data_IF_672910793868
#
_entry.id   IF_672910793868
#
_cell.length_a   1.000
_cell.length_b   1.000
_cell.length_c   1.000
_cell.angle_alpha   90.00
_cell.angle_beta   90.00
_cell.angle_gamma   90.00
#
_symmetry.space_group_name_H-M   'P 1'
#
loop_
_entity.id
_entity.type
_entity.pdbx_description
1 polymer ?
#
# COMPACT_ATOMS: atom_id res chain seq x y z
N UNK A 1 19.49 14.45 35.78
CA UNK A 1 18.49 15.41 36.98
C UNK A 1 17.79 14.22 37.57
N UNK A 2 17.37 14.40 39.20
CA UNK A 2 16.97 13.21 40.12
C UNK A 2 15.20 13.53 39.55
N UNK A 3 14.95 11.80 39.67
CA UNK A 3 13.64 12.18 39.67
C UNK A 3 12.84 12.18 40.10
N UNK A 4 13.67 12.40 41.83
CA UNK A 4 12.06 13.32 42.48
C UNK A 4 12.09 15.01 41.96
N UNK A 5 13.47 15.44 41.57
CA UNK A 5 12.98 16.82 40.91
C UNK A 5 12.26 17.67 40.06
N UNK A 6 12.03 16.63 38.79
CA UNK A 6 11.10 15.91 38.15
C UNK A 6 9.89 15.84 38.32
N UNK A 7 9.48 15.24 39.20
CA UNK A 7 8.12 15.26 40.25
C UNK A 7 7.53 15.74 40.24
N UNK A 8 8.82 17.15 40.99
CA UNK A 8 7.78 18.21 42.07
C UNK A 8 7.82 19.15 40.86
N UNK A 9 8.42 19.54 39.98
CA UNK A 9 8.29 20.06 38.73
C UNK A 9 7.09 19.63 38.20
N UNK A 10 6.42 18.80 38.45
CA UNK A 10 5.40 18.16 37.20
C UNK A 10 6.07 18.54 35.79
N UNK A 11 7.07 17.97 35.27
CA UNK A 11 7.59 17.67 34.21
C UNK A 11 7.28 16.75 33.51
N UNK A 12 6.71 15.73 33.95
CA UNK A 12 5.47 14.36 32.88
C UNK A 12 4.18 15.49 32.56
N UNK A 13 4.05 16.84 32.90
CA UNK A 13 2.79 16.97 32.39
C UNK A 13 3.41 18.31 31.00
N UNK A 14 3.92 18.69 31.47
CA UNK A 14 5.14 19.40 30.51
C UNK A 14 5.13 18.55 29.11
N UNK A 15 5.73 17.55 29.39
CA UNK A 15 6.39 16.58 28.25
C UNK A 15 4.50 16.21 27.48
N UNK A 16 3.85 15.58 28.26
CA UNK A 16 2.40 15.38 27.66
C UNK A 16 2.13 16.36 27.28
N UNK A 17 2.35 18.21 27.56
CA UNK A 17 1.34 19.28 26.43
C UNK A 17 2.13 18.89 25.36
N UNK A 18 3.33 18.55 25.45
CA UNK A 18 4.41 18.99 24.04
C UNK A 18 4.12 17.65 23.03
N UNK A 19 3.90 16.57 23.74
CA UNK A 19 3.61 15.39 22.97
C UNK A 19 2.21 15.58 21.88
N UNK A 20 1.19 16.61 22.44
CA UNK A 20 0.21 16.73 21.91
C UNK A 20 0.46 17.81 21.09
N UNK A 21 1.16 17.92 21.02
CA UNK A 21 1.69 18.99 19.73
C UNK A 21 1.82 18.29 18.54
N UNK A 22 2.73 17.20 18.95
CA UNK A 22 3.05 16.20 17.75
C UNK A 22 2.24 15.52 16.59
N UNK A 23 2.79 16.11 15.65
CA UNK A 23 1.87 15.14 14.28
C UNK A 23 2.23 13.65 13.58
N UNK A 24 3.40 13.18 14.50
CA UNK A 24 3.81 11.94 13.90
C UNK A 24 3.85 10.85 15.32
N UNK A 25 3.96 9.60 14.92
CA UNK A 25 4.20 8.92 15.86
C UNK A 25 5.95 8.78 16.44
N UNK A 26 6.69 8.62 15.84
CA UNK A 26 8.07 9.04 16.06
C UNK A 26 8.46 10.47 16.68
N UNK A 27 7.31 11.45 16.17
CA UNK A 27 7.87 12.60 17.06
C UNK A 27 7.23 12.80 18.08
N UNK A 28 6.14 12.54 18.31
CA UNK A 28 5.65 11.70 19.61
C UNK A 28 6.75 10.94 20.76
N UNK A 29 7.01 10.05 20.00
CA UNK A 29 7.84 9.31 20.86
C UNK A 29 9.74 10.20 21.20
N UNK A 30 10.15 11.12 20.28
CA UNK A 30 10.88 11.57 20.54
C UNK A 30 10.40 12.83 21.50
N UNK A 31 9.12 13.44 21.67
CA UNK A 31 9.09 14.31 22.72
C UNK A 31 8.81 13.42 24.24
N UNK A 32 8.12 12.34 24.49
CA UNK A 32 8.34 11.43 25.83
C UNK A 32 9.80 11.04 26.27
N UNK A 33 10.94 11.05 25.35
CA UNK A 33 12.56 10.53 25.61
C UNK A 33 12.74 12.23 25.76
N UNK A 34 12.45 12.80 25.68
CA UNK A 34 12.83 14.62 26.30
C UNK A 34 13.61 14.02 27.63
N UNK A 35 14.53 14.52 27.68
CA UNK A 35 15.09 15.14 29.04
C UNK A 35 15.34 16.19 29.34
N UNK A 36 15.89 16.84 30.26
CA UNK A 36 16.47 17.82 30.55
C UNK A 36 18.13 17.64 30.40
N UNK A 37 18.45 19.01 29.44
CA UNK A 37 19.41 18.94 28.88
C UNK A 37 20.85 19.89 30.05
N UNK A 38 22.07 19.24 29.87
CA UNK A 38 23.07 20.51 30.83
C UNK A 38 24.19 20.60 30.17
N UNK A 39 24.83 20.36 29.00
CA UNK A 39 25.75 20.63 28.37
C UNK A 39 25.06 22.07 27.47
N UNK A 40 25.74 23.31 27.84
CA UNK A 40 25.19 24.59 27.24
C UNK A 40 25.23 24.49 25.68
N UNK A 41 26.30 24.45 25.11
CA UNK A 41 25.93 24.12 23.78
C UNK A 41 25.14 23.71 22.82
N UNK A 42 24.71 22.13 23.30
CA UNK A 42 23.19 21.55 22.88
C UNK A 42 21.93 22.08 23.46
N UNK A 43 22.16 22.89 24.43
CA UNK A 43 20.79 23.85 24.79
C UNK A 43 20.92 25.04 24.32
N UNK A 44 21.84 25.47 23.75
CA UNK A 44 21.85 26.97 22.83
C UNK A 44 21.36 26.15 21.63
N UNK A 45 22.10 25.54 21.08
CA UNK A 45 21.57 24.94 19.24
C UNK A 45 20.41 24.39 19.49
N UNK A 46 19.90 23.71 20.55
CA UNK A 46 18.26 23.21 20.42
C UNK A 46 17.48 24.42 20.67
N UNK A 47 17.84 25.77 21.43
CA UNK A 47 16.83 26.89 21.25
C UNK A 47 17.04 27.75 20.07
N UNK A 48 18.09 27.90 19.30
CA UNK A 48 18.48 28.43 18.45
C UNK A 48 17.41 27.66 17.02
N UNK A 49 17.42 26.40 16.95
CA UNK A 49 16.64 25.36 16.30
C UNK A 49 15.22 25.96 16.50
N UNK A 50 14.68 25.65 17.70
CA UNK A 50 13.23 26.21 17.54
C UNK A 50 13.10 27.76 17.36
N UNK A 51 13.69 28.41 17.47
CA UNK A 51 13.71 29.96 17.48
C UNK A 51 12.82 30.31 15.92
N UNK A 52 14.01 29.33 15.28
CA UNK A 52 14.20 29.45 13.65
C UNK A 52 13.37 28.54 12.96
N UNK A 53 12.78 27.55 13.66
CA UNK A 53 11.52 26.73 12.95
C UNK A 53 10.27 28.07 13.44
N UNK A 54 10.19 28.44 14.38
CA UNK A 54 9.39 29.56 14.60
C UNK A 54 9.14 30.77 13.91
N UNK A 55 10.34 31.21 13.69
CA UNK A 55 10.42 31.88 12.43
C UNK A 55 9.84 31.84 10.74
N UNK A 56 10.21 30.41 10.75
CA UNK A 56 9.65 30.28 9.23
C UNK A 56 8.36 29.61 9.23
N UNK A 57 7.65 29.44 10.32
CA UNK A 57 6.26 28.85 10.37
C UNK A 57 5.61 30.48 10.33
N UNK A 58 5.98 31.97 11.31
CA UNK A 58 5.38 32.84 10.80
C UNK A 58 5.17 33.58 9.41
N UNK A 59 6.63 33.28 8.91
CA UNK A 59 7.02 33.72 7.54
C UNK A 59 6.26 32.92 6.22
N UNK A 60 6.20 31.36 6.13
CA UNK A 60 5.70 30.93 5.62
C UNK A 60 4.11 30.18 5.51
N UNK A 61 4.07 30.18 7.42
CA UNK A 61 2.56 29.30 7.10
C UNK A 61 3.10 28.13 8.42
N UNK A 62 2.30 27.05 8.90
CA UNK A 62 2.67 26.05 9.41
C UNK A 62 2.98 24.66 8.31
N UNK A 63 3.54 24.18 8.66
CA UNK A 63 4.63 22.81 7.34
C UNK A 63 3.61 21.86 8.39
N UNK A 64 2.90 20.71 7.87
CA UNK A 64 2.56 19.51 8.50
C UNK A 64 3.21 18.43 7.37
N UNK A 65 3.99 17.49 8.42
CA UNK A 65 5.57 16.77 7.84
C UNK A 65 3.77 15.19 7.65
N UNK A 66 2.77 15.42 7.78
CA UNK A 66 1.70 14.02 7.36
C UNK A 66 1.71 12.68 8.58
N UNK A 67 1.31 11.92 8.06
CA UNK A 67 1.48 10.83 8.58
C UNK A 67 2.83 9.87 8.61
N UNK A 68 4.05 10.01 9.22
CA UNK A 68 5.09 9.21 8.81
C UNK A 68 4.58 8.26 9.78
N UNK A 69 4.63 6.92 9.49
CA UNK A 69 4.77 5.29 10.18
C UNK A 69 6.09 5.26 10.20
N UNK A 70 6.32 4.22 11.51
CA UNK A 70 8.00 3.91 11.31
C UNK A 70 8.02 3.07 9.71
N UNK A 71 9.53 3.21 9.39
CA UNK A 71 9.73 2.40 8.27
C UNK A 71 10.80 1.49 8.40
N UNK A 72 10.90 1.13 9.97
CA UNK A 72 12.16 0.13 10.32
C UNK A 72 12.15 -1.03 9.79
N UNK A 73 11.27 -1.73 9.60
CA UNK A 73 10.67 -3.03 9.49
C UNK A 73 11.34 -3.25 8.03
N UNK A 74 10.36 -2.27 7.19
CA UNK A 74 10.45 -2.04 5.89
C UNK A 74 12.03 -1.86 5.09
N UNK A 75 12.99 -0.99 5.84
CA UNK A 75 13.79 -1.12 5.45
C UNK A 75 15.18 -2.25 5.57
N UNK A 76 14.84 -2.64 6.94
CA UNK A 76 15.52 -4.29 7.20
C UNK A 76 14.67 -4.91 6.45
N UNK A 77 13.63 -5.14 5.86
CA UNK A 77 13.16 -6.35 4.47
C UNK A 77 13.87 -5.87 3.15
N UNK A 78 14.19 -4.96 3.27
CA UNK A 78 14.74 -3.54 1.94
C UNK A 78 16.64 -4.28 1.74
N UNK A 79 17.03 -4.49 3.17
CA UNK A 79 18.33 -4.53 2.86
C UNK A 79 19.06 -5.89 3.05
N UNK A 80 17.58 -6.93 3.22
CA UNK A 80 18.24 -8.40 2.80
C UNK A 80 17.69 -8.68 1.40
N UNK A 81 17.48 -7.94 0.67
CA UNK A 81 16.58 -8.12 -0.79
C UNK A 81 15.15 -8.45 -0.18
N UNK A 82 14.41 -8.69 0.27
CA UNK A 82 12.91 -8.76 0.80
C UNK A 82 12.26 -7.98 -0.05
N UNK A 83 11.30 -8.64 -0.90
CA UNK A 83 10.06 -8.34 -1.80
C UNK A 83 8.70 -7.58 -0.29
N UNK A 84 8.66 -6.02 -0.64
CA UNK A 84 7.64 -5.28 0.44
C UNK A 84 6.40 -5.57 -0.66
N UNK A 85 5.18 -5.31 0.60
CA UNK A 85 3.62 -5.72 0.54
C UNK A 85 3.59 -4.25 -0.29
N UNK A 86 2.36 -4.29 -1.27
CA UNK A 86 1.43 -2.96 -1.49
C UNK A 86 1.87 -1.88 -0.43
N UNK A 87 1.04 -2.07 0.99
CA UNK A 87 1.06 -1.39 2.19
C UNK A 87 2.55 -1.02 2.20
N UNK A 88 3.61 -0.99 2.18
CA UNK A 88 4.94 -0.89 2.93
C UNK A 88 5.17 -0.03 1.53
N UNK A 89 5.13 -0.34 0.39
CA UNK A 89 6.07 0.39 -1.16
C UNK A 89 4.63 1.95 -0.46
N UNK A 90 3.64 1.82 -0.98
CA UNK A 90 2.83 2.98 -0.71
C UNK A 90 2.97 3.86 0.65
N UNK A 91 3.23 3.41 2.49
CA UNK A 91 4.58 4.10 3.04
C UNK A 91 5.66 4.49 2.75
N UNK A 92 6.55 3.79 1.95
CA UNK A 92 7.37 4.75 1.53
C UNK A 92 7.43 5.95 0.34
N UNK A 93 6.44 6.02 -0.73
CA UNK A 93 5.62 6.53 -1.71
C UNK A 93 5.48 7.75 -0.65
N UNK A 94 4.80 7.94 0.07
CA UNK A 94 3.86 8.43 1.30
C UNK A 94 4.87 9.23 1.79
N UNK A 95 6.01 8.88 2.83
CA UNK A 95 7.00 9.67 3.19
C UNK A 95 7.77 10.26 1.90
N UNK A 96 8.00 9.66 0.96
CA UNK A 96 8.69 10.67 -0.16
C UNK A 96 7.73 11.34 -0.59
N UNK A 97 6.64 11.56 -0.75
CA UNK A 97 5.80 12.80 -1.09
C UNK A 97 5.81 13.91 0.10
N UNK A 98 5.90 13.44 1.43
CA UNK A 98 6.03 14.32 2.23
C UNK A 98 7.20 14.86 2.02
N UNK A 99 8.23 14.20 2.08
CA UNK A 99 9.62 14.39 1.77
C UNK A 99 10.07 16.04 0.98
N UNK A 100 9.43 15.17 -0.29
CA UNK A 100 8.64 16.60 -1.38
C UNK A 100 8.06 18.19 -0.75
N UNK A 101 7.08 17.92 -0.61
CA UNK A 101 6.26 18.98 0.29
C UNK A 101 7.55 20.06 1.33
N UNK A 102 7.97 19.01 2.37
CA UNK A 102 8.76 19.72 3.22
C UNK A 102 10.41 20.22 2.64
N UNK A 103 10.82 19.59 1.72
CA UNK A 103 11.85 20.59 0.81
C UNK A 103 11.49 21.64 0.12
N UNK A 104 10.99 21.59 -0.54
CA UNK A 104 9.78 22.74 -1.11
C UNK A 104 9.81 23.56 0.06
N UNK A 105 9.38 23.54 1.11
CA UNK A 105 8.96 24.17 2.41
C UNK A 105 10.21 25.17 2.93
N UNK A 106 11.36 24.52 2.90
CA UNK A 106 12.82 25.28 3.08
C UNK A 106 13.10 25.88 2.43
N UNK A 107 12.72 25.72 0.64
CA UNK A 107 12.99 26.75 -0.42
C UNK A 107 13.44 28.04 -0.09
N UNK A 108 13.94 29.24 -0.24
CA UNK A 108 13.70 30.40 0.21
C UNK A 108 12.91 30.86 -1.29
N UNK A 109 11.86 31.79 -1.63
CA UNK A 109 11.44 32.34 -2.47
C UNK A 109 12.17 33.57 -3.21
N UNK A 110 13.29 33.69 -2.44
CA UNK A 110 14.12 35.04 -2.75
C UNK A 110 15.16 34.46 -3.04
N UNK A 111 16.04 35.18 -3.73
CA UNK A 111 17.60 34.73 -4.31
C UNK A 111 18.31 34.83 -3.24
N UNK A 112 18.07 35.75 -1.68
CA UNK A 112 18.69 35.59 -0.91
C UNK A 112 18.31 34.08 0.04
N UNK A 113 19.23 32.64 -0.16
CA UNK A 113 18.83 31.82 1.14
C UNK A 113 19.27 32.39 2.14
N UNK A 114 18.41 32.06 2.82
CA UNK A 114 18.13 32.29 4.80
C UNK A 114 18.58 31.67 4.90
N UNK A 115 20.09 31.45 5.01
CA UNK A 115 20.67 30.34 5.99
C UNK A 115 20.11 30.59 7.14
N UNK A 116 19.88 29.23 8.22
CA UNK A 116 19.56 29.32 9.17
C UNK A 116 19.75 27.86 10.10
N UNK A 117 19.65 27.55 11.38
CA UNK A 117 20.33 26.64 11.72
C UNK A 117 19.30 24.73 11.00
N UNK A 118 18.23 25.44 10.80
CA UNK A 118 17.51 24.02 10.11
C UNK A 118 17.62 24.08 7.99
N UNK A 119 18.53 25.20 7.81
CA UNK A 119 18.23 25.05 6.58
C UNK A 119 19.12 23.46 6.01
N UNK A 120 19.93 23.22 6.75
CA UNK A 120 20.97 21.68 6.21
C UNK A 120 19.83 20.82 6.56
N UNK A 121 18.87 20.35 7.13
CA UNK A 121 18.24 19.35 7.52
C UNK A 121 17.39 19.83 6.12
N UNK A 122 17.07 20.62 5.44
CA UNK A 122 15.84 20.36 4.80
C UNK A 122 16.81 20.11 2.90
N UNK A 123 17.90 20.81 2.95
CA UNK A 123 18.83 20.09 2.00
C UNK A 123 19.48 19.14 2.14
N UNK A 124 19.43 18.41 2.61
CA UNK A 124 19.69 16.42 2.91
C UNK A 124 18.28 15.65 2.83
N UNK A 125 17.26 16.08 2.79
CA UNK A 125 15.86 15.51 2.25
C UNK A 125 16.13 15.36 0.93
N UNK A 126 15.98 14.16 -0.01
CA UNK A 126 15.94 13.35 -0.84
C UNK A 126 14.47 12.55 -1.47
N UNK A 127 13.74 13.46 -2.44
CA UNK A 127 12.76 13.65 -2.11
C UNK A 127 12.28 11.82 -3.41
N UNK A 128 13.69 11.53 -3.65
CA UNK A 128 13.27 10.53 -4.70
C UNK A 128 11.75 10.31 -5.55
N UNK A 129 11.53 11.40 -6.31
CA UNK A 129 10.25 11.85 -6.97
C UNK A 129 9.90 10.41 -8.02
N UNK A 130 11.48 9.88 -9.32
CA UNK A 130 10.95 9.29 -9.72
C UNK A 130 10.07 7.81 -9.52
N UNK A 131 10.77 7.07 -7.84
CA UNK A 131 10.54 6.49 -7.25
C UNK A 131 9.06 6.47 -6.55
N UNK A 132 8.33 7.10 -5.97
CA UNK A 132 7.79 7.58 -5.00
C UNK A 132 6.52 7.72 -6.47
N UNK A 133 6.46 8.08 -7.82
CA UNK A 133 5.85 8.03 -8.75
C UNK A 133 5.47 6.72 -9.50
N UNK A 134 6.50 6.25 -9.30
CA UNK A 134 6.76 4.53 -9.98
C UNK A 134 5.89 4.05 -8.90
N UNK A 135 5.69 3.75 -7.82
CA UNK A 135 4.85 2.96 -6.77
C UNK A 135 3.47 3.39 -7.07
N UNK A 136 3.27 4.60 -6.97
CA UNK A 136 1.98 5.41 -7.20
C UNK A 136 1.10 4.60 -8.62
N UNK A 137 2.02 4.91 -9.54
CA UNK A 137 1.76 3.89 -11.04
C UNK A 137 1.06 2.76 -11.26
N UNK A 138 2.02 2.27 -10.10
CA UNK A 138 1.73 0.50 -10.03
C UNK A 138 0.62 0.31 -9.35
N UNK A 139 0.74 1.11 -8.02
CA UNK A 139 0.12 0.69 -7.02
C UNK A 139 -1.10 1.66 -6.53
N UNK A 140 -2.43 1.23 -6.33
CA UNK A 140 -3.60 1.81 -6.75
C UNK A 140 -3.94 1.80 -5.34
N UNK A 141 -4.18 0.89 -4.32
CA UNK A 141 -4.50 0.75 -3.56
C UNK A 141 -3.79 -0.52 -2.58
N UNK A 142 -3.98 -0.54 -1.44
CA UNK A 142 -3.26 -1.70 -0.70
C UNK A 142 -3.69 -3.44 -1.55
N UNK A 143 -4.65 -3.54 -1.76
CA UNK A 143 -5.36 -4.94 -2.34
C UNK A 143 -5.31 -4.64 -4.36
N UNK A 144 -5.09 -3.46 -4.87
CA UNK A 144 -5.37 -3.11 -6.06
C UNK A 144 -4.06 -3.04 -6.55
N UNK A 145 -3.55 -3.19 -7.84
CA UNK A 145 -2.36 -3.34 -8.89
C UNK A 145 -2.67 -2.60 -9.96
N UNK A 146 -2.56 -1.41 -10.42
CA UNK A 146 -2.93 -0.84 -11.77
C UNK A 146 -2.87 -1.92 -13.35
N UNK A 147 -3.75 -2.15 -13.69
CA UNK A 147 -4.19 -2.61 -15.20
C UNK A 147 -2.35 -2.59 -15.84
N UNK A 148 -1.72 -1.33 -16.04
CA UNK A 148 -0.66 -1.11 -16.69
C UNK A 148 0.57 -0.66 -15.97
N UNK A 149 0.54 -1.73 -14.62
CA UNK A 149 1.79 -1.94 -14.12
C UNK A 149 2.76 -2.29 -14.76
N UNK A 150 2.23 -3.67 -15.66
CA UNK A 150 2.95 -3.86 -16.60
C UNK A 150 2.25 -4.40 -17.76
N UNK A 151 2.93 -4.56 -18.80
CA UNK A 151 2.61 -5.01 -20.07
C UNK A 151 2.10 -6.29 -20.17
N UNK A 152 2.73 -7.41 -19.12
CA UNK A 152 2.13 -8.57 -19.15
C UNK A 152 1.18 -8.80 -18.09
N UNK A 153 0.75 -7.92 -17.16
CA UNK A 153 -0.35 -7.97 -16.38
C UNK A 153 -1.46 -7.31 -16.87
N UNK A 154 -1.37 -6.28 -17.54
CA UNK A 154 -2.64 -5.90 -18.67
C UNK A 154 -2.94 -6.77 -19.83
N UNK A 155 -1.65 -7.80 -20.35
CA UNK A 155 -2.40 -8.75 -21.12
C UNK A 155 -3.17 -9.87 -20.88
N UNK A 156 -2.33 -10.28 -19.43
CA UNK A 156 -3.16 -11.21 -18.65
C UNK A 156 -4.07 -10.52 -18.11
N UNK A 157 -4.72 -9.55 -17.86
CA UNK A 157 -6.42 -9.53 -17.05
C UNK A 157 -7.23 -9.20 -18.69
N UNK A 158 -6.36 -8.89 -19.42
CA UNK A 158 -7.81 -8.62 -20.99
C UNK A 158 -7.78 -9.91 -21.56
N UNK A 159 -6.78 -11.01 -21.05
CA UNK A 159 -7.37 -12.38 -21.48
C UNK A 159 -8.26 -13.42 -21.19
N UNK A 160 -7.60 -12.82 -19.49
CA UNK A 160 -9.09 -13.21 -18.66
C UNK A 160 -10.59 -12.69 -18.84
N UNK A 161 -10.61 -11.59 -18.91
CA UNK A 161 -11.69 -11.34 -19.18
C UNK A 161 -12.48 -11.38 -20.68
N UNK A 162 -11.99 -11.75 -21.93
CA UNK A 162 -12.19 -12.32 -23.07
C UNK A 162 -12.55 -13.60 -22.78
N UNK A 163 -11.77 -14.50 -21.83
CA UNK A 163 -12.05 -15.92 -21.38
C UNK A 163 -13.66 -16.06 -20.49
N UNK A 164 -13.70 -15.17 -19.88
CA UNK A 164 -14.85 -15.19 -19.15
C UNK A 164 -16.04 -14.80 -19.91
N UNK A 165 -16.20 -14.07 -20.92
CA UNK A 165 -17.13 -13.71 -21.89
C UNK A 165 -17.26 -15.13 -22.73
N UNK A 166 -16.30 -15.17 -23.08
CA UNK A 166 -16.44 -17.10 -24.10
C UNK A 166 -17.32 -17.71 -23.13
N UNK A 167 -17.03 -17.91 -21.75
CA UNK A 167 -17.77 -18.94 -20.71
C UNK A 167 -19.18 -18.09 -20.67
N UNK A 168 -19.18 -17.26 -20.34
CA UNK A 168 -20.37 -16.61 -20.11
C UNK A 168 -21.83 -17.04 -21.47
N UNK A 169 -20.97 -16.64 -22.57
CA UNK A 169 -21.19 -16.61 -23.77
C UNK A 169 -22.21 -18.70 -23.91
N UNK A 170 -20.82 -19.54 -23.84
CA UNK A 170 -21.28 -20.83 -23.72
C UNK A 170 -22.68 -21.07 -23.16
N UNK A 171 -22.42 -20.71 -21.46
CA UNK A 171 -23.41 -21.39 -20.60
C UNK A 171 -24.43 -20.64 -20.76
N UNK A 172 -24.71 -19.34 -21.33
CA UNK A 172 -25.55 -18.40 -21.38
C UNK A 172 -26.79 -19.13 -23.01
N UNK A 173 -26.41 -20.09 -23.96
CA UNK A 173 -26.43 -20.80 -24.83
C UNK A 173 -26.90 -21.94 -24.43
N UNK A 174 -26.65 -22.40 -23.58
CA UNK A 174 -26.65 -23.83 -22.78
C UNK A 174 -28.34 -23.57 -22.01
N UNK A 175 -28.22 -22.47 -20.65
CA UNK A 175 -28.93 -21.82 -20.36
C UNK A 175 -30.41 -21.46 -20.86
N UNK A 176 -30.24 -20.91 -21.87
CA UNK A 176 -31.76 -20.25 -22.53
C UNK A 176 -32.33 -21.34 -23.69
N UNK A 177 -31.08 -22.55 -24.14
CA UNK A 177 -31.44 -23.20 -25.22
C UNK A 177 -31.74 -24.68 -24.34
N UNK A 178 -30.90 -25.84 -24.74
CA UNK A 178 -30.58 -27.72 -24.57
C UNK A 178 -31.00 -27.67 -23.50
N UNK A 179 -30.41 -27.19 -22.62
CA UNK A 179 -30.38 -27.56 -20.96
C UNK A 179 -31.39 -26.96 -20.38
N UNK A 180 -32.46 -25.95 -21.19
CA UNK A 180 -33.20 -24.73 -19.89
C UNK A 180 -34.20 -26.29 -19.31
N UNK A 181 -34.48 -27.11 -19.64
CA UNK A 181 -35.88 -28.21 -19.33
C UNK A 181 -34.64 -28.68 -18.11
N UNK A 182 -33.45 -28.80 -17.86
CA UNK A 182 -32.52 -29.86 -16.93
C UNK A 182 -32.50 -28.90 -15.54
N UNK A 183 -32.42 -27.45 -15.83
CA UNK A 183 -32.27 -26.61 -14.58
C UNK A 183 -33.04 -26.20 -13.91
N UNK A 184 -32.63 -25.95 -12.45
CA UNK A 184 -33.41 -25.59 -11.57
C UNK A 184 -33.91 -23.99 -11.65
N UNK A 185 -32.75 -23.13 -12.03
CA UNK A 185 -33.01 -21.97 -12.23
C UNK A 185 -32.32 -21.36 -13.41
N UNK A 186 -32.51 -20.89 -14.47
CA UNK A 186 -31.84 -20.14 -15.58
C UNK A 186 -30.78 -19.14 -15.00
N UNK A 187 -29.60 -19.27 -14.32
CA UNK A 187 -28.77 -18.71 -14.01
C UNK A 187 -27.14 -19.35 -14.00
N UNK A 188 -26.58 -18.74 -14.45
CA UNK A 188 -24.97 -19.21 -14.47
C UNK A 188 -24.62 -18.72 -13.01
N UNK A 189 -23.73 -19.68 -11.94
CA UNK A 189 -23.31 -19.50 -10.62
C UNK A 189 -21.70 -19.70 -10.67
N UNK A 190 -20.88 -19.56 -10.22
CA UNK A 190 -19.85 -20.17 -9.30
C UNK A 190 -20.11 -21.19 -8.44
N UNK A 191 -19.34 -22.01 -8.53
CA UNK A 191 -18.74 -22.86 -7.27
C UNK A 191 -16.83 -23.35 -7.09
N UNK A 192 -16.35 -22.71 -6.02
CA UNK A 192 -14.96 -22.98 -5.78
C UNK A 192 -14.25 -22.74 -7.29
N UNK A 193 -14.60 -21.55 -7.73
CA UNK A 193 -13.77 -20.30 -8.77
C UNK A 193 -14.48 -20.95 -10.42
N UNK A 194 -15.49 -21.90 -10.30
CA UNK A 194 -15.76 -22.27 -11.70
C UNK A 194 -16.66 -22.08 -12.14
N UNK A 195 -17.27 -21.81 -13.21
CA UNK A 195 -18.59 -20.83 -13.85
C UNK A 195 -19.19 -22.73 -13.70
N UNK A 196 -20.73 -22.72 -13.01
CA UNK A 196 -21.15 -23.69 -13.33
C UNK A 196 -22.87 -23.80 -13.67
N UNK A 197 -23.53 -24.67 -13.67
CA UNK A 197 -25.57 -24.33 -14.27
C UNK A 197 -26.10 -25.10 -12.44
N UNK A 198 -26.66 -24.66 -12.31
CA UNK A 198 -27.44 -25.34 -11.10
C UNK A 198 -28.80 -26.38 -12.29
N UNK A 199 -28.41 -27.49 -12.02
CA UNK A 199 -29.07 -28.63 -12.30
C UNK A 199 -30.33 -29.55 -11.85
N UNK A 200 -31.31 -29.62 -12.06
CA UNK A 200 -32.15 -30.47 -10.89
C UNK A 200 -31.28 -31.86 -11.18
N UNK A 201 -31.64 -32.69 -9.24
CA UNK A 201 -30.90 -34.32 -9.41
C UNK A 201 -31.30 -35.30 -10.39
N UNK A 202 -32.91 -35.39 -10.52
CA UNK A 202 -33.67 -36.37 -11.61
C UNK A 202 -32.95 -35.99 -12.93
N UNK A 203 -32.26 -34.91 -14.03
CA UNK A 203 -31.23 -34.76 -14.78
C UNK A 203 -29.88 -34.35 -14.41
N UNK A 204 -29.32 -34.66 -13.63
CA UNK A 204 -27.97 -34.87 -13.59
C UNK A 204 -27.01 -35.45 -14.60
N UNK A 205 -27.74 -36.77 -15.22
CA UNK A 205 -27.19 -37.58 -16.25
C UNK A 205 -27.48 -36.91 -17.66
N UNK A 206 -28.14 -35.66 -17.91
CA UNK A 206 -28.24 -35.05 -19.20
C UNK A 206 -27.72 -34.23 -19.17
N UNK A 207 -26.90 -33.79 -18.51
CA UNK A 207 -25.97 -32.93 -19.03
C UNK A 207 -24.41 -32.98 -18.62
N UNK A 208 -23.37 -33.07 -19.24
CA UNK A 208 -22.26 -33.47 -20.02
C UNK A 208 -21.38 -32.72 -19.07
N UNK A 209 -20.94 -33.63 -17.88
CA UNK A 209 -19.83 -32.04 -16.86
C UNK A 209 -19.41 -33.08 -15.72
N UNK A 210 -18.89 -32.12 -14.82
CA UNK A 210 -17.96 -32.19 -13.54
C UNK A 210 -19.11 -31.63 -12.65
N UNK A 211 -19.55 -32.62 -11.26
CA UNK A 211 -20.00 -31.61 -10.38
C UNK A 211 -18.94 -31.23 -9.63
N UNK A 212 -19.69 -29.83 -8.89
CA UNK A 212 -18.72 -29.50 -7.92
C UNK A 212 -19.27 -28.96 -5.93
N UNK A 213 -20.79 -28.76 -6.85
CA UNK A 213 -21.29 -29.20 -5.42
C UNK A 213 -22.83 -29.59 -5.39
N UNK A 214 -23.35 -29.59 -4.55
CA UNK A 214 -25.07 -29.51 -4.02
C UNK A 214 -25.59 -29.05 -3.23
N UNK A 215 -27.09 -28.75 -3.69
CA UNK A 215 -27.47 -28.11 -2.49
C UNK A 215 -27.98 -29.11 -1.57
N UNK A 216 -28.49 -27.86 -0.12
CA UNK A 216 -28.02 -28.82 1.19
C UNK A 216 -29.72 -29.85 1.33
N UNK A 217 -30.22 -29.23 0.05
CA UNK A 217 -31.91 -30.44 0.36
C UNK A 217 -31.24 -31.38 -0.86
N UNK A 218 -30.23 -31.91 -1.53
CA UNK A 218 -30.08 -32.76 -2.42
C UNK A 218 -30.68 -32.68 -3.68
N UNK A 219 -31.33 -31.54 -4.05
CA UNK A 219 -32.45 -31.24 -5.03
C UNK A 219 -31.69 -30.53 -6.25
N UNK A 220 -30.52 -30.02 -6.22
CA UNK A 220 -29.76 -29.51 -7.63
C UNK A 220 -28.70 -29.34 -7.02
N UNK A 221 -27.61 -30.25 -8.32
CA UNK A 221 -26.42 -30.27 -8.87
C UNK A 221 -25.79 -28.98 -9.23
N UNK A 222 -24.46 -28.59 -8.94
CA UNK A 222 -23.90 -27.58 -9.36
C UNK A 222 -22.94 -27.95 -10.38
N UNK A 223 -22.78 -28.02 -11.95
CA UNK A 223 -22.47 -29.21 -12.59
C UNK A 223 -21.76 -27.83 -13.98
N UNK A 224 -20.40 -28.03 -13.84
CA UNK A 224 -19.49 -27.69 -14.67
C UNK A 224 -20.13 -28.19 -15.85
N UNK A 225 -20.15 -27.67 -17.13
CA UNK A 225 -20.72 -28.33 -18.24
C UNK A 225 -19.15 -28.68 -19.01
N UNK A 226 -19.10 -29.82 -19.33
CA UNK A 226 -18.20 -30.08 -20.24
C UNK A 226 -17.34 -29.20 -21.37
N UNK A 227 -18.35 -28.86 -22.15
CA UNK A 227 -18.38 -27.49 -23.12
C UNK A 227 -17.30 -26.40 -22.72
N UNK A 228 -17.10 -26.74 -21.36
CA UNK A 228 -16.65 -25.02 -20.56
C UNK A 228 -15.63 -25.78 -20.14
N UNK A 229 -15.00 -26.77 -19.59
CA UNK A 229 -14.30 -26.98 -18.42
C UNK A 229 -12.66 -26.47 -19.08
N UNK A 230 -12.56 -26.61 -20.51
CA UNK A 230 -11.23 -25.63 -21.08
C UNK A 230 -10.84 -24.46 -20.63
N UNK A 231 -12.34 -24.02 -20.94
CA UNK A 231 -12.28 -22.50 -20.84
C UNK A 231 -12.15 -22.47 -19.59
N UNK A 232 -12.85 -22.65 -17.87
CA UNK A 232 -12.56 -22.57 -16.71
C UNK A 232 -10.63 -22.82 -16.56
N UNK A 233 -10.31 -23.86 -16.91
CA UNK A 233 -8.88 -24.05 -16.71
C UNK A 233 -8.20 -22.87 -16.92
N UNK A 234 -8.51 -22.46 -18.56
CA UNK A 234 -7.42 -21.01 -18.76
C UNK A 234 -7.80 -20.26 -18.14
N UNK A 235 -8.67 -19.96 -17.93
CA UNK A 235 -9.01 -18.77 -16.69
C UNK A 235 -8.33 -18.99 -15.20
N UNK A 236 -8.48 -20.32 -14.74
CA UNK A 236 -7.66 -20.49 -13.28
C UNK A 236 -6.29 -20.25 -14.14
N UNK A 237 -5.36 -20.90 -15.06
CA UNK A 237 -4.43 -20.58 -15.29
C UNK A 237 -3.72 -19.35 -15.43
N UNK A 238 -4.26 -18.32 -15.46
CA UNK A 238 -4.51 -16.97 -16.30
C UNK A 238 -4.53 -16.15 -14.88
N UNK A 239 -5.58 -16.89 -13.63
CA UNK A 239 -5.45 -15.98 -12.23
C UNK A 239 -3.83 -16.25 -11.76
N UNK A 240 -2.88 -17.81 -11.75
CA UNK A 240 -1.91 -17.94 -11.47
C UNK A 240 -0.65 -17.03 -12.19
N UNK A 241 -0.99 -16.73 -13.20
CA UNK A 241 -0.33 -16.06 -13.73
C UNK A 241 -0.36 -14.33 -13.51
N UNK A 242 -1.45 -13.95 -13.41
CA UNK A 242 -1.43 -12.55 -12.52
C UNK A 242 -1.15 -12.42 -11.16
N UNK A 243 -0.77 -13.73 -10.37
CA UNK A 243 -0.79 -13.85 -9.24
C UNK A 243 0.50 -13.62 -9.45
N UNK A 244 1.75 -14.18 -10.14
CA UNK A 244 3.03 -14.17 -10.35
C UNK A 244 3.12 -13.59 -11.03
N UNK A 245 2.62 -12.25 -11.90
CA UNK A 245 3.06 -11.19 -12.60
C UNK A 245 3.01 -10.24 -11.20
N UNK A 246 1.97 -10.54 -10.29
CA UNK A 246 1.65 -9.15 -9.45
C UNK A 246 3.03 -9.25 -8.73
N UNK A 247 3.66 -10.40 -7.82
CA UNK A 247 4.66 -10.76 -7.34
C UNK A 247 5.61 -10.17 -7.84
N UNK A 248 6.19 -10.42 -9.35
CA UNK A 248 7.34 -9.74 -9.92
C UNK A 248 7.23 -8.09 -9.94
N UNK A 249 6.21 -7.76 -9.83
CA UNK A 249 5.73 -5.96 -10.19
C UNK A 249 6.48 -5.58 -8.90
N UNK A 250 6.18 -6.19 -7.26
CA UNK A 250 6.27 -5.89 -6.20
C UNK A 250 8.05 -6.06 -5.82
N UNK A 251 8.11 -7.23 -6.54
CA UNK A 251 9.76 -7.63 -6.86
C UNK A 251 10.92 -6.23 -6.72
N UNK A 252 10.08 -5.58 -8.43
CA UNK A 252 11.34 -4.95 -8.72
C UNK A 252 10.77 -3.71 -8.02
N UNK A 253 9.52 -3.22 -7.77
CA UNK A 253 9.74 -2.06 -7.08
C UNK A 253 10.36 -2.05 -5.74
N UNK A 254 10.44 -3.26 -5.26
CA UNK A 254 11.02 -3.28 -3.70
C UNK A 254 12.70 -3.54 -3.69
N UNK A 255 12.89 -4.02 -5.18
CA UNK A 255 14.49 -4.14 -5.24
C UNK A 255 15.27 -2.32 -5.77
N UNK A 256 14.18 -1.77 -6.54
CA UNK A 256 14.56 -0.30 -7.17
C UNK A 256 14.58 0.56 -5.79
N UNK A 257 13.23 0.40 -4.70
CA UNK A 257 13.43 0.92 -3.50
C UNK A 257 14.89 0.77 -2.71
N UNK A 258 14.90 -0.95 -2.40
CA UNK A 258 16.36 -0.95 -2.01
C UNK A 258 17.80 -0.33 -2.62
N UNK A 259 17.67 0.02 -3.20
CA UNK A 259 18.91 0.93 -4.44
C UNK A 259 19.01 2.30 -3.38
N UNK A 260 18.06 2.45 -2.27
CA UNK A 260 17.79 3.97 -1.68
C UNK A 260 17.45 4.07 -0.10
N UNK A 261 17.97 2.78 0.05
CA UNK A 261 17.90 2.55 2.17
C UNK A 261 18.15 3.62 3.13
N UNK A 262 19.02 4.42 1.81
CA UNK A 262 20.10 5.13 2.99
C UNK A 262 19.02 6.26 3.52
N UNK A 263 19.27 6.86 1.34
CA UNK A 263 18.21 8.06 1.70
C UNK A 263 16.79 8.02 1.90
N UNK A 264 16.28 7.10 2.11
CA UNK A 264 14.86 6.48 2.57
C UNK A 264 14.52 6.74 4.29
N UNK A 265 15.78 6.70 4.90
CA UNK A 265 16.34 6.21 6.24
C UNK A 265 16.36 7.15 6.78
N UNK A 266 17.22 8.31 5.77
CA UNK A 266 17.38 9.79 6.37
C UNK A 266 16.69 10.99 6.39
N UNK A 267 15.94 10.48 5.09
CA UNK A 267 14.52 11.57 4.89
C UNK A 267 13.65 11.05 6.45
N UNK A 268 13.25 9.82 5.95
CA UNK A 268 12.37 9.36 7.84
C UNK A 268 12.63 10.12 9.20
N UNK A 269 14.49 10.22 9.26
CA UNK A 269 15.24 10.87 10.20
C UNK A 269 14.88 12.16 10.38
N UNK A 270 15.05 12.86 9.39
CA UNK A 270 14.72 14.14 9.26
C UNK A 270 13.09 14.69 9.52
N UNK A 271 12.33 14.11 9.25
CA UNK A 271 10.96 13.97 8.76
C UNK A 271 10.53 14.25 10.20
N UNK A 272 10.88 13.02 10.93
CA UNK A 272 10.50 12.41 12.97
C UNK A 272 10.91 14.02 13.51
#
# INVERSE_FOLDING_TARGET
MNAKVLRVLEYDKVIHMLEQKATSDPGRQLCRDLVPMTDLAQIEQAQTETADALTRIFQKGSLNFGSNKPLGMCLRSLEIGSTLSSEELLRIAGLLENTARVKNFGRSDKDEEQQDSLTEYFHCLEPLAPLSKEIRRCIIDVDEIADDASPALKKIRRSMVLTGEKIHNQLNSMVNGSARSYLQDAVITTRDGRYCIPVKAEYKGQVPGMVHDQSSTGSTFFIEPAAVVSLNNQLRELEIEEQKEIAVILANLSAEAGTHTLEIAENQRIMT
#
